data_IF_216365865030
#
_entry.id   IF_216365865030
#
_cell.length_a   1.000
_cell.length_b   1.000
_cell.length_c   1.000
_cell.angle_alpha   90.00
_cell.angle_beta   90.00
_cell.angle_gamma   90.00
#
_symmetry.space_group_name_H-M   'P 1'
#
loop_
_entity.id
_entity.type
_entity.pdbx_description
1 polymer ?
#
# COMPACT_ATOMS: atom_id res chain seq x y z
N UNK A 1 14.52 3.01 11.73
CA UNK A 1 13.92 2.70 11.43
C UNK A 1 14.73 1.38 10.35
N UNK A 2 15.82 0.49 10.81
CA UNK A 2 16.99 0.00 10.20
C UNK A 2 16.78 -1.18 9.61
N UNK A 3 17.20 -2.26 10.24
CA UNK A 3 17.08 -3.65 9.56
C UNK A 3 16.15 -4.06 9.36
N UNK A 4 15.26 -4.48 9.40
CA UNK A 4 14.40 -4.88 8.58
C UNK A 4 13.54 -4.65 7.09
N UNK A 5 13.56 -3.05 7.19
CA UNK A 5 13.74 -2.25 5.95
C UNK A 5 15.42 -2.68 5.00
N UNK A 6 15.86 -2.45 5.32
CA UNK A 6 17.41 -2.58 4.74
C UNK A 6 17.63 -4.29 4.25
N UNK A 7 16.77 -5.06 4.95
CA UNK A 7 16.48 -6.83 4.95
C UNK A 7 15.67 -6.97 3.30
N UNK A 8 14.60 -6.10 3.65
CA UNK A 8 13.46 -6.27 2.62
C UNK A 8 14.22 -5.42 1.20
N UNK A 9 14.82 -4.68 1.39
CA UNK A 9 15.43 -3.81 0.26
C UNK A 9 17.00 -4.64 -0.32
N UNK A 10 17.50 -5.02 0.50
CA UNK A 10 18.59 -6.17 -0.15
C UNK A 10 17.86 -7.77 -0.57
N UNK A 11 16.37 -7.99 -0.31
CA UNK A 11 15.73 -9.07 -1.11
C UNK A 11 15.33 -8.38 -2.52
N UNK A 12 15.04 -7.31 -2.33
CA UNK A 12 14.38 -6.92 -3.76
C UNK A 12 15.78 -6.89 -4.92
N UNK A 13 16.91 -6.43 -4.52
CA UNK A 13 18.19 -7.21 -5.15
C UNK A 13 18.75 -8.39 -5.26
N UNK A 14 20.17 -8.38 -4.31
CA UNK A 14 20.69 -9.93 -4.37
C UNK A 14 20.71 -10.71 -3.34
N UNK A 15 20.41 -10.42 -2.46
CA UNK A 15 20.05 -11.05 -0.73
C UNK A 15 19.04 -12.16 -1.66
N UNK A 16 19.59 -13.55 -0.93
CA UNK A 16 18.71 -14.53 -0.89
C UNK A 16 18.58 -15.18 0.47
N UNK A 17 17.08 -15.08 0.69
CA UNK A 17 16.61 -15.94 2.10
C UNK A 17 15.41 -16.79 2.00
N UNK A 18 15.71 -17.97 2.23
CA UNK A 18 14.59 -18.42 1.95
C UNK A 18 12.49 -17.86 2.35
N UNK A 19 11.93 -18.04 2.06
CA UNK A 19 10.60 -17.15 2.41
C UNK A 19 9.80 -17.72 3.68
N UNK A 20 10.32 -18.31 4.17
CA UNK A 20 10.00 -19.28 5.24
C UNK A 20 11.18 -19.06 6.40
N UNK A 21 12.29 -17.96 6.26
CA UNK A 21 13.05 -17.46 7.60
C UNK A 21 12.45 -15.95 7.31
N UNK A 22 11.98 -15.13 6.20
CA UNK A 22 11.74 -13.96 6.69
C UNK A 22 10.84 -13.95 7.05
N UNK A 23 9.63 -15.05 6.74
CA UNK A 23 8.24 -15.06 7.54
C UNK A 23 8.11 -15.31 9.16
N UNK A 24 9.30 -15.79 9.36
CA UNK A 24 9.77 -15.88 11.04
C UNK A 24 10.20 -15.29 11.46
N UNK A 25 11.13 -13.85 10.81
CA UNK A 25 11.86 -12.83 11.16
C UNK A 25 10.14 -12.01 11.34
N UNK A 26 9.45 -11.41 10.52
CA UNK A 26 8.53 -11.08 10.84
C UNK A 26 7.44 -11.22 11.64
N UNK A 27 7.28 -12.32 11.41
CA UNK A 27 6.89 -12.90 12.76
C UNK A 27 6.61 -12.87 14.61
N UNK A 28 8.51 -13.14 14.74
CA UNK A 28 8.84 -12.54 15.73
C UNK A 28 8.74 -11.19 16.10
N UNK A 29 8.77 -10.17 15.00
CA UNK A 29 8.80 -8.50 15.46
C UNK A 29 7.29 -8.28 15.26
N UNK A 30 6.23 -9.32 15.48
CA UNK A 30 5.33 -9.13 15.41
C UNK A 30 4.65 -9.37 17.09
N UNK A 31 5.52 -10.01 17.35
CA UNK A 31 4.96 -10.61 18.68
C UNK A 31 6.25 -9.51 19.50
N UNK A 32 6.63 -8.27 19.23
CA UNK A 32 7.70 -8.10 20.13
C UNK A 32 6.84 -6.97 21.54
N UNK A 33 7.15 -6.82 22.50
CA UNK A 33 6.66 -6.39 23.20
C UNK A 33 6.14 -5.10 23.08
N UNK A 34 4.71 -4.76 23.57
CA UNK A 34 4.30 -3.60 23.17
C UNK A 34 4.01 -2.71 22.33
N UNK A 35 4.15 -3.45 20.90
CA UNK A 35 3.88 -3.05 19.63
C UNK A 35 3.08 -2.63 19.27
N UNK A 36 1.71 -3.23 20.06
CA UNK A 36 0.25 -2.66 19.80
C UNK A 36 0.04 -1.23 20.63
N UNK A 37 1.06 -0.87 21.45
CA UNK A 37 0.92 0.18 22.18
C UNK A 37 1.79 1.70 21.07
N UNK A 38 2.25 1.06 20.26
CA UNK A 38 2.87 2.04 19.30
C UNK A 38 2.15 2.20 17.65
N UNK A 39 1.57 2.50 17.50
CA UNK A 39 0.62 2.57 16.59
C UNK A 39 1.48 2.69 14.84
N UNK A 40 2.28 3.90 15.14
CA UNK A 40 3.78 4.11 14.11
C UNK A 40 4.35 3.11 14.15
N UNK A 41 4.49 2.36 14.89
CA UNK A 41 5.67 0.99 14.73
C UNK A 41 5.02 0.01 14.32
N UNK A 42 3.99 -0.13 14.82
CA UNK A 42 2.99 -1.55 13.67
C UNK A 42 2.80 -1.07 12.47
N UNK A 43 2.12 0.12 11.84
CA UNK A 43 1.78 0.45 10.78
C UNK A 43 3.30 0.14 10.07
N UNK A 44 4.59 0.93 10.17
CA UNK A 44 5.81 1.14 9.59
C UNK A 44 6.07 -0.46 9.32
N UNK A 45 6.29 -1.43 10.80
CA UNK A 45 6.00 -2.73 10.38
C UNK A 45 5.26 -3.81 9.15
N UNK A 46 4.12 -3.36 8.81
CA UNK A 46 3.08 -3.72 7.91
C UNK A 46 3.76 -3.36 6.77
N UNK A 47 4.10 -2.00 6.99
CA UNK A 47 4.41 -1.34 5.42
C UNK A 47 5.65 -1.72 4.85
N UNK A 48 7.08 -2.17 5.73
CA UNK A 48 7.93 -2.96 5.62
C UNK A 48 7.59 -4.41 4.90
N UNK A 49 6.60 -4.95 6.16
CA UNK A 49 6.58 -6.83 5.43
C UNK A 49 5.31 -6.72 4.12
N UNK A 50 4.76 -5.26 3.71
CA UNK A 50 3.51 -5.20 3.11
C UNK A 50 4.74 -5.19 1.56
N UNK A 51 5.30 -4.65 1.34
CA UNK A 51 7.29 -4.25 0.47
C UNK A 51 7.12 -5.34 0.45
N UNK A 52 8.12 -6.64 0.76
CA UNK A 52 8.27 -7.22 0.84
C UNK A 52 7.32 -8.62 -0.07
N UNK A 53 6.11 -8.45 0.67
CA UNK A 53 5.22 -9.63 -0.24
C UNK A 53 4.58 -8.95 -1.70
N UNK A 54 4.78 -7.70 -1.06
CA UNK A 54 4.75 -6.94 -3.18
C UNK A 54 6.08 -7.25 -3.75
N UNK A 55 6.82 -6.36 -3.26
CA UNK A 55 7.92 -6.48 -4.45
C UNK A 55 8.95 -7.41 -4.67
N UNK A 56 8.94 -8.51 -4.01
CA UNK A 56 9.60 -10.10 -3.77
C UNK A 56 8.99 -11.18 -4.04
N UNK A 57 7.82 -10.81 -3.50
CA UNK A 57 6.75 -12.26 -3.80
C UNK A 57 6.01 -11.82 -4.86
N UNK A 58 5.58 -10.78 -5.46
CA UNK A 58 4.99 -10.15 -6.46
C UNK A 58 3.25 -11.07 -5.97
N UNK A 59 3.04 -10.45 -4.55
CA UNK A 59 2.20 -10.54 -3.98
C UNK A 59 1.18 -10.04 -3.37
N UNK A 60 0.71 -8.95 -4.77
CA UNK A 60 0.23 -7.68 -5.01
C UNK A 60 -1.70 -7.91 -3.87
N UNK A 61 -1.88 -9.28 -3.92
CA UNK A 61 -3.56 -9.27 -2.53
C UNK A 61 -2.61 -9.25 -1.15
N UNK A 62 -1.55 -9.91 -0.83
CA UNK A 62 -1.00 -9.99 0.48
C UNK A 62 -0.37 -9.01 0.78
N UNK A 63 0.25 -7.61 0.12
CA UNK A 63 0.60 -6.47 0.17
C UNK A 63 -0.27 -5.59 0.38
N UNK A 64 -1.42 -5.79 -0.54
CA UNK A 64 -2.69 -4.59 -0.51
C UNK A 64 -2.90 -4.96 1.10
N UNK A 65 -3.39 -5.91 1.41
CA UNK A 65 -4.23 -6.50 3.13
C UNK A 65 -3.39 -5.90 3.91
N UNK A 66 -1.77 -5.48 3.80
CA UNK A 66 -1.03 -5.36 4.94
C UNK A 66 -0.94 -3.81 5.18
N UNK A 67 -0.97 -3.18 3.34
CA UNK A 67 -1.09 -1.89 3.48
C UNK A 67 -2.50 -1.61 4.45
N UNK A 68 -3.10 -2.05 3.88
CA UNK A 68 -4.69 -1.92 4.68
C UNK A 68 -4.91 -1.78 5.97
N UNK A 69 -3.87 -3.07 6.75
CA UNK A 69 -3.97 -2.82 8.24
C UNK A 69 -3.30 -1.27 8.42
N UNK A 70 -1.84 -1.23 8.10
CA UNK A 70 -1.38 -0.09 8.30
C UNK A 70 -1.65 1.16 8.25
N UNK A 71 -2.53 1.73 7.26
CA UNK A 71 -3.75 2.80 7.23
C UNK A 71 -4.97 2.83 8.41
N UNK A 72 -5.38 0.87 8.66
CA UNK A 72 -6.53 1.52 9.74
C UNK A 72 -5.67 1.42 11.65
N UNK A 73 -4.11 1.18 11.80
CA UNK A 73 -3.51 1.36 12.81
C UNK A 73 -3.03 2.87 12.57
N UNK A 74 -2.61 3.36 12.01
CA UNK A 74 -2.02 5.19 11.45
C UNK A 74 -2.88 5.57 10.73
N UNK A 75 -4.37 5.58 10.97
CA UNK A 75 -5.32 6.33 9.84
C UNK A 75 -4.49 8.25 9.17
N UNK A 76 -4.07 8.45 10.52
CA UNK A 76 -3.44 9.74 10.13
C UNK A 76 -1.96 10.28 9.54
N UNK A 77 -1.36 8.91 9.40
CA UNK A 77 -0.17 9.50 8.21
C UNK A 77 -0.58 9.16 7.43
N UNK A 78 -0.57 10.16 6.28
CA UNK A 78 -0.59 10.19 4.93
C UNK A 78 0.31 9.00 4.31
N UNK A 79 1.71 9.08 4.57
CA UNK A 79 1.86 7.97 3.83
C UNK A 79 1.90 6.67 3.40
N UNK A 80 1.44 5.61 4.46
CA UNK A 80 0.42 4.40 4.41
C UNK A 80 -0.23 4.46 3.68
N UNK A 81 -1.86 5.65 3.49
CA UNK A 81 -2.58 5.32 2.84
C UNK A 81 -1.76 5.92 1.04
N UNK A 82 -1.31 6.55 1.11
CA UNK A 82 -0.29 6.78 -0.54
C UNK A 82 0.11 5.52 -0.94
N UNK A 83 0.70 4.65 0.00
CA UNK A 83 1.49 3.16 -0.19
C UNK A 83 0.20 2.39 -1.11
N UNK A 84 -1.09 2.28 0.45
CA UNK A 84 -2.04 1.62 -0.11
C UNK A 84 -2.54 2.03 -1.74
N UNK A 85 -2.46 3.39 -2.31
CA UNK A 85 -3.11 4.10 -2.88
C UNK A 85 -2.56 3.56 -4.54
N UNK A 86 -1.54 3.51 -4.45
CA UNK A 86 -0.07 3.19 -5.20
C UNK A 86 -0.38 1.98 -5.51
N UNK A 87 -0.45 1.08 -4.75
CA UNK A 87 -0.48 -0.44 -5.17
C UNK A 87 -1.82 -1.03 -5.29
N UNK A 88 -3.09 -0.22 -5.35
CA UNK A 88 -4.45 -0.57 -5.34
C UNK A 88 -4.47 -0.12 -7.08
N UNK A 89 -3.87 0.88 -7.43
CA UNK A 89 -3.63 1.41 -8.60
C UNK A 89 -2.97 0.41 -9.65
N UNK A 90 -1.63 0.02 -9.14
CA UNK A 90 -1.33 -1.35 -10.17
C UNK A 90 -1.93 -2.90 -9.90
N UNK A 91 -2.66 -2.75 -8.70
CA UNK A 91 -3.74 -3.92 -9.04
C UNK A 91 -4.84 -3.36 -10.14
N UNK A 92 -4.93 -2.24 -10.58
CA UNK A 92 -6.05 -1.63 -11.46
C UNK A 92 -7.21 -1.56 -10.52
N UNK A 93 -7.23 -1.49 -9.36
CA UNK A 93 -8.65 -1.41 -8.03
C UNK A 93 -8.72 -0.30 -7.92
N UNK A 94 -9.14 0.88 -9.08
CA UNK A 94 -8.98 2.18 -9.33
C UNK A 94 -10.18 2.88 -8.67
N UNK A 95 -11.45 2.07 -8.50
CA UNK A 95 -12.84 2.62 -7.32
C UNK A 95 -12.35 2.44 -5.72
N UNK A 96 -11.26 1.96 -5.53
CA UNK A 96 -10.84 1.70 -3.93
C UNK A 96 -9.53 2.48 -3.91
N UNK A 97 -8.55 2.78 -5.27
CA UNK A 97 -7.57 3.89 -5.09
C UNK A 97 -8.07 5.48 -4.70
N UNK A 98 -9.37 5.92 -5.53
CA UNK A 98 -10.10 6.81 -6.06
C UNK A 98 -10.88 7.40 -3.94
N UNK A 99 -11.20 5.95 -3.92
CA UNK A 99 -11.61 6.13 -1.98
C UNK A 99 -10.63 6.78 -1.01
N UNK A 100 -9.48 5.98 -1.32
CA UNK A 100 -8.95 6.12 -0.54
C UNK A 100 -7.88 7.96 -0.53
N UNK A 101 -7.89 8.17 -1.83
CA UNK A 101 -7.60 9.50 -2.08
C UNK A 101 -8.44 10.22 -1.74
N UNK A 102 -9.75 9.90 -1.61
CA UNK A 102 -10.53 10.85 -0.72
C UNK A 102 -10.19 11.05 0.35
N UNK A 103 -10.36 10.11 1.21
CA UNK A 103 -10.04 9.88 2.37
C UNK A 103 -8.12 10.68 3.12
N UNK A 104 -7.40 10.72 2.13
CA UNK A 104 -6.47 11.42 1.72
C UNK A 104 -6.12 12.79 2.07
N UNK A 105 -7.07 13.38 0.90
CA UNK A 105 -7.70 14.61 1.14
C UNK A 105 -8.33 14.88 2.49
N UNK A 106 -8.74 14.48 3.06
CA UNK A 106 -9.12 14.75 4.07
C UNK A 106 -8.30 15.13 5.29
N UNK A 107 -7.51 14.63 4.89
CA UNK A 107 -6.06 14.48 6.30
C UNK A 107 -5.49 15.91 5.76
N UNK A 108 -5.38 16.60 4.55
CA UNK A 108 -4.92 17.60 4.00
C UNK A 108 -5.42 18.97 5.01
N UNK A 109 -5.00 19.20 6.49
CA UNK A 109 -5.65 20.53 7.26
C UNK A 109 -4.35 21.64 6.67
N UNK A 110 -5.18 22.61 6.16
CA UNK A 110 -4.19 23.90 6.37
C UNK A 110 -3.50 23.64 4.91
N UNK A 111 -3.37 23.10 4.26
CA UNK A 111 -2.95 23.13 2.88
C UNK A 111 -1.80 22.48 3.08
N UNK A 112 -1.19 21.97 4.44
CA UNK A 112 0.23 21.37 4.56
C UNK A 112 0.79 20.04 3.48
N UNK A 113 -0.66 19.07 3.43
CA UNK A 113 -0.13 17.99 2.46
C UNK A 113 -0.88 18.34 0.71
N UNK A 114 -0.48 19.05 0.21
CA UNK A 114 -1.41 19.82 -1.11
C UNK A 114 -0.12 19.16 -1.85
N UNK A 115 1.01 19.30 -2.03
CA UNK A 115 2.17 19.16 -2.89
C UNK A 115 2.42 17.27 -2.73
N UNK A 116 2.37 17.03 -1.46
CA UNK A 116 2.25 15.17 -1.48
C UNK A 116 1.21 14.77 -2.00
N UNK A 117 -0.30 15.17 -1.75
CA UNK A 117 -1.49 14.90 -2.62
C UNK A 117 -1.25 15.00 -4.17
N UNK A 118 -1.21 15.93 -4.63
CA UNK A 118 -0.78 16.41 -5.95
C UNK A 118 -0.56 15.41 -7.04
N UNK A 119 0.64 14.75 -6.80
CA UNK A 119 0.72 13.79 -7.84
C UNK A 119 -0.04 12.42 -7.77
N UNK A 120 -0.34 11.75 -6.48
CA UNK A 120 -1.49 10.45 -6.22
C UNK A 120 -2.46 11.08 -6.78
N UNK A 121 -2.82 12.17 -6.40
CA UNK A 121 -4.17 12.45 -7.71
C UNK A 121 -4.41 12.40 -9.13
N UNK A 122 -3.29 12.91 -9.54
CA UNK A 122 -3.33 12.56 -11.20
C UNK A 122 -2.89 11.70 -11.52
N UNK A 123 -2.58 10.66 -10.66
CA UNK A 123 -2.52 8.96 -11.22
C UNK A 123 -3.65 8.35 -10.95
N UNK A 124 -4.35 8.71 -9.69
CA UNK A 124 -5.56 7.96 -9.65
C UNK A 124 -6.53 8.86 -10.50
N UNK A 125 -7.06 9.65 -11.38
CA UNK A 125 -7.35 10.42 -12.27
C UNK A 125 -7.14 10.10 -13.95
N UNK A 126 -5.73 9.75 -14.03
CA UNK A 126 -5.42 9.12 -15.34
C UNK A 126 -5.77 7.79 -15.37
N UNK A 127 -5.80 6.88 -14.24
CA UNK A 127 -6.07 5.45 -14.25
C UNK A 127 -8.17 5.70 -14.44
N UNK A 128 -8.67 6.72 -13.67
CA UNK A 128 -9.99 6.26 -14.16
C UNK A 128 -10.69 7.00 -15.49
N UNK A 129 -9.81 8.01 -16.03
CA UNK A 129 -9.86 8.31 -17.55
C UNK A 129 -9.89 6.47 -18.08
N UNK A 130 -8.34 6.33 -18.27
CA UNK A 130 -8.39 4.94 -18.79
C UNK A 130 -9.02 4.11 -18.45
N UNK A 131 -10.18 3.83 -17.54
CA UNK A 131 -11.22 2.62 -17.06
C UNK A 131 -12.53 2.82 -17.32
N UNK A 132 -12.56 3.99 -18.03
CA UNK A 132 -14.13 4.94 -18.35
C UNK A 132 -13.55 4.76 -20.10
N UNK A 133 -12.45 4.93 -20.49
CA UNK A 133 -12.90 4.75 -22.10
C UNK A 133 -12.67 3.25 -22.37
N UNK A 134 -11.91 2.53 -21.37
CA UNK A 134 -12.14 0.50 -21.45
C UNK A 134 -13.74 0.02 -21.55
N UNK A 135 -14.19 1.18 -20.56
CA UNK A 135 -15.87 0.19 -20.09
C UNK A 135 -16.95 0.80 -21.88
N UNK A 136 -16.19 2.24 -22.30
CA UNK A 136 -16.84 2.70 -23.62
C UNK A 136 -16.71 1.80 -24.94
N UNK A 137 -15.58 1.48 -24.62
CA UNK A 137 -15.32 0.28 -25.86
C UNK A 137 -15.66 -0.72 -25.63
N UNK A 138 -16.01 -1.10 -24.89
CA UNK A 138 -16.49 -3.11 -24.52
C UNK A 138 -17.88 -3.36 -25.12
N UNK A 139 -18.05 -3.69 -25.89
CA UNK A 139 -19.72 -4.24 -26.45
C UNK A 139 -20.17 -4.13 -25.34
N UNK A 140 -21.76 -4.04 -25.40
CA UNK A 140 -22.73 -4.36 -24.17
C UNK A 140 -22.67 -5.73 -24.58
N UNK A 141 -22.38 -6.34 -22.52
CA UNK A 141 -22.86 -7.30 -22.63
C UNK A 141 -24.54 -8.01 -23.07
N UNK A 142 -24.52 -8.62 -23.96
CA UNK A 142 -26.00 -9.32 -24.31
C UNK A 142 -26.22 -10.10 -23.12
N UNK A 143 -27.30 -9.50 -22.37
CA UNK A 143 -27.69 -10.89 -21.11
C UNK A 143 -28.71 -11.55 -22.10
N UNK A 144 -28.74 -13.20 -21.91
CA UNK A 144 -29.91 -14.30 -22.65
C UNK A 144 -31.47 -13.81 -22.47
#
# INVERSE_FOLDING_TARGET
>A
MGALKSLVNCLQSDCRLAPADVRRIFQAAFHAPNLERMPGREANLLTVYGQYELNVRHDFVSGARLFRRAVTVAPGDAQYRINLINLLLVMGKVPAASRELAALRALNRFGTLTDVIAPVARDVERARRAETGRKRIAPPTRSP
#
